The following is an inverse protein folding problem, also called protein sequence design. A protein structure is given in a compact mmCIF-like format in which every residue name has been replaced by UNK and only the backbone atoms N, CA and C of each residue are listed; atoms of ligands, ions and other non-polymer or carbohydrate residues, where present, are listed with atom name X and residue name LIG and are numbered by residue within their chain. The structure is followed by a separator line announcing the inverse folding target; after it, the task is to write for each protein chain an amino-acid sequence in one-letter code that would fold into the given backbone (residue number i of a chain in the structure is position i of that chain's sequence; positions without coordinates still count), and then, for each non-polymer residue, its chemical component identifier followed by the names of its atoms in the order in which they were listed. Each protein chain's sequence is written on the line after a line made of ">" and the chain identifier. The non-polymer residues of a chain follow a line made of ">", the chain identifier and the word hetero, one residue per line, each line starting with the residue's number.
data_IF_233758737873
#
_entry.id   IF_233758737873
#
_cell.length_a   1.000
_cell.length_b   1.000
_cell.length_c   1.000
_cell.angle_alpha   90.00
_cell.angle_beta   90.00
_cell.angle_gamma   90.00
#
_symmetry.space_group_name_H-M   'P 1'
#
loop_
_entity.id
_entity.type
_entity.pdbx_description
1 polymer ?
#
# COMPACT_ATOMS: atom_id res chain seq x y z
N UNK A 1 46.22 13.11 12.27
CA UNK A 1 46.53 13.17 10.78
C UNK A 1 45.05 12.49 9.87
N UNK A 2 43.80 13.13 10.12
CA UNK A 2 42.87 12.33 9.77
C UNK A 2 42.58 12.50 8.36
N UNK A 3 42.36 11.30 7.74
CA UNK A 3 42.14 11.23 6.63
C UNK A 3 40.32 10.94 6.40
N UNK A 4 39.96 11.90 5.74
CA UNK A 4 38.68 12.37 5.19
C UNK A 4 38.17 11.07 4.01
N UNK A 5 37.72 10.12 3.89
CA UNK A 5 37.07 9.12 3.32
C UNK A 5 36.37 9.89 1.95
N UNK A 6 36.66 10.82 1.17
CA UNK A 6 35.67 11.18 0.13
C UNK A 6 35.23 9.78 -0.70
N UNK A 7 33.82 9.78 -0.44
CA UNK A 7 32.84 8.83 -1.04
C UNK A 7 32.75 9.43 -2.47
N UNK A 8 33.15 8.41 -3.47
CA UNK A 8 33.00 8.65 -4.95
C UNK A 8 31.47 8.56 -5.05
N UNK A 9 31.27 9.81 -5.74
CA UNK A 9 29.88 9.78 -6.22
C UNK A 9 29.80 9.05 -7.77
N UNK A 10 29.33 8.08 -7.61
CA UNK A 10 29.42 7.66 -8.95
C UNK A 10 28.41 8.05 -10.39
N UNK A 11 29.25 8.52 -11.17
CA UNK A 11 28.47 9.10 -12.22
C UNK A 11 27.28 8.63 -12.53
N UNK A 12 25.71 8.55 -12.33
CA UNK A 12 24.91 7.72 -12.68
C UNK A 12 24.70 7.44 -14.63
N UNK A 13 24.49 6.49 -15.23
CA UNK A 13 24.17 6.53 -16.51
C UNK A 13 23.07 7.13 -16.62
N UNK A 14 22.48 6.98 -18.11
CA UNK A 14 21.67 7.69 -18.37
C UNK A 14 20.51 7.09 -18.47
N UNK A 15 20.87 5.51 -18.07
CA UNK A 15 19.24 4.77 -17.71
C UNK A 15 18.55 4.73 -16.31
N UNK A 16 20.03 5.35 -15.36
CA UNK A 16 19.88 5.23 -14.17
C UNK A 16 19.33 6.80 -13.39
N UNK A 17 20.14 7.82 -14.49
CA UNK A 17 19.19 9.17 -14.25
C UNK A 17 17.91 9.07 -14.83
N UNK A 18 17.42 8.21 -15.58
CA UNK A 18 16.18 8.33 -16.34
C UNK A 18 15.26 7.80 -15.09
N UNK A 19 15.17 6.91 -14.76
CA UNK A 19 15.07 6.37 -13.50
C UNK A 19 14.93 7.24 -12.01
N UNK A 20 15.68 7.71 -12.03
CA UNK A 20 16.41 8.53 -10.88
C UNK A 20 14.90 9.80 -11.07
N UNK A 21 14.82 10.16 -11.90
CA UNK A 21 13.81 11.32 -12.55
C UNK A 21 12.57 10.85 -11.97
N UNK A 22 12.35 9.91 -12.94
CA UNK A 22 11.02 9.05 -12.97
C UNK A 22 10.49 8.56 -11.25
N UNK A 23 11.23 8.58 -10.28
CA UNK A 23 10.69 8.43 -9.26
C UNK A 23 10.76 9.71 -8.34
N UNK A 24 11.89 11.14 -8.73
CA UNK A 24 11.73 12.43 -8.19
C UNK A 24 10.04 12.49 -8.38
N UNK A 25 9.23 12.38 -9.63
CA UNK A 25 8.48 12.68 -10.00
C UNK A 25 7.10 12.20 -9.54
N UNK A 26 7.07 10.56 -9.17
CA UNK A 26 6.07 10.05 -8.37
C UNK A 26 6.76 10.70 -6.71
N UNK A 27 7.31 10.94 -6.29
CA UNK A 27 7.61 11.34 -5.22
C UNK A 27 7.31 12.94 -4.75
N UNK A 28 7.16 13.65 -5.72
CA UNK A 28 6.51 14.51 -5.91
C UNK A 28 5.17 14.72 -5.90
N UNK A 29 4.79 14.01 -6.76
CA UNK A 29 3.24 13.79 -6.79
C UNK A 29 2.78 13.04 -6.07
N UNK A 30 3.22 12.23 -4.75
CA UNK A 30 2.64 11.08 -3.97
C UNK A 30 3.01 12.67 -2.67
N UNK A 31 3.40 13.72 -2.30
CA UNK A 31 3.45 14.58 -1.54
C UNK A 31 2.48 15.81 -2.00
N UNK A 32 2.27 15.78 -2.95
CA UNK A 32 1.14 17.19 -4.10
C UNK A 32 -0.12 16.53 -3.81
N UNK A 33 -0.05 15.28 -3.85
CA UNK A 33 -1.61 14.49 -3.98
C UNK A 33 -2.23 14.33 -2.49
N UNK A 34 -0.90 14.00 -1.56
CA UNK A 34 -1.24 14.05 -0.60
C UNK A 34 -1.79 15.36 0.21
N UNK A 35 -1.04 16.40 -0.24
CA UNK A 35 -1.20 17.72 0.58
C UNK A 35 -2.58 18.15 0.15
N UNK A 36 -2.56 18.37 -1.61
CA UNK A 36 -4.17 19.09 -1.96
C UNK A 36 -5.16 18.45 -2.97
N UNK A 37 -4.64 17.18 -2.62
CA UNK A 37 -5.86 16.37 -3.21
C UNK A 37 -5.25 15.72 -5.41
N UNK A 38 -6.04 14.81 -5.59
CA UNK A 38 -5.92 14.79 -7.06
C UNK A 38 -6.33 15.92 -7.74
N UNK A 39 -7.10 16.72 -7.67
CA UNK A 39 -8.13 17.46 -8.36
C UNK A 39 -6.61 18.70 -9.05
N UNK A 40 -6.33 19.34 -7.55
CA UNK A 40 -5.51 19.98 -7.25
C UNK A 40 -3.88 19.81 -7.95
N UNK A 41 -3.17 18.85 -8.28
CA UNK A 41 -2.31 18.22 -8.47
C UNK A 41 -1.46 18.36 -9.92
N UNK A 42 -1.47 19.43 -10.51
CA UNK A 42 -1.42 19.95 -11.58
C UNK A 42 0.12 19.47 -12.05
N UNK A 43 0.88 19.48 -13.43
CA UNK A 43 1.81 18.93 -14.03
C UNK A 43 2.37 20.22 -13.33
N UNK A 44 2.36 21.48 -13.65
CA UNK A 44 2.72 22.34 -13.02
C UNK A 44 3.65 22.57 -11.56
N UNK A 45 2.64 22.15 -10.83
CA UNK A 45 3.37 22.06 -9.26
C UNK A 45 3.61 20.65 -8.95
N UNK A 46 3.43 19.99 -9.83
CA UNK A 46 4.31 18.64 -9.33
C UNK A 46 5.67 18.97 -10.15
N UNK A 47 6.31 19.42 -11.05
CA UNK A 47 7.78 19.61 -11.37
C UNK A 47 7.97 20.71 -10.90
N UNK A 48 7.36 21.40 -10.18
CA UNK A 48 7.89 22.71 -9.51
C UNK A 48 9.16 21.81 -7.94
N UNK A 49 7.57 21.07 -7.30
CA UNK A 49 7.94 20.32 -6.36
C UNK A 49 8.74 18.96 -6.41
N UNK A 50 8.95 18.40 -7.47
CA UNK A 50 10.43 17.84 -8.21
C UNK A 50 11.57 18.34 -8.39
N UNK A 51 11.66 19.80 -8.81
CA UNK A 51 12.51 20.38 -9.03
C UNK A 51 13.50 19.71 -10.03
N UNK A 52 12.42 19.93 -11.54
CA UNK A 52 12.59 19.56 -12.69
C UNK A 52 11.55 20.56 -13.52
N UNK A 53 12.21 20.43 -15.10
CA UNK A 53 11.22 21.42 -15.80
C UNK A 53 10.23 20.53 -16.37
N UNK A 54 8.68 21.12 -17.19
CA UNK A 54 7.94 20.70 -17.39
C UNK A 54 8.15 19.78 -18.54
N UNK A 55 8.91 20.26 -19.40
CA UNK A 55 9.55 19.14 -20.83
C UNK A 55 10.35 18.27 -20.27
N UNK A 56 10.68 18.05 -18.97
CA UNK A 56 11.06 16.98 -18.26
C UNK A 56 10.18 15.61 -17.69
N UNK A 57 8.77 16.65 -17.32
CA UNK A 57 7.98 15.73 -17.19
C UNK A 57 7.09 14.65 -18.43
N UNK A 58 7.21 15.60 -19.30
CA UNK A 58 6.71 14.88 -21.16
C UNK A 58 7.68 14.11 -21.62
N UNK A 59 8.92 13.98 -20.87
CA UNK A 59 9.72 12.64 -21.56
C UNK A 59 9.48 11.44 -20.89
N UNK A 60 8.39 11.51 -19.34
CA UNK A 60 8.29 10.23 -18.55
C UNK A 60 7.16 9.84 -18.95
N UNK A 61 6.13 10.55 -18.80
CA UNK A 61 4.63 10.54 -18.73
C UNK A 61 3.75 11.57 -20.12
N UNK A 62 2.85 10.95 -20.87
CA UNK A 62 2.25 11.20 -22.08
C UNK A 62 1.47 12.76 -21.58
N UNK A 63 1.09 12.42 -20.16
CA UNK A 63 0.08 13.30 -19.71
C UNK A 63 -0.17 13.20 -17.79
N UNK A 64 -1.04 13.99 -17.49
CA UNK A 64 -1.16 14.19 -16.11
C UNK A 64 -1.48 13.10 -15.77
N UNK A 65 -2.62 12.77 -16.66
CA UNK A 65 -3.37 10.99 -15.95
C UNK A 65 -2.83 9.75 -15.92
N UNK A 66 -1.52 9.77 -16.87
CA UNK A 66 -0.93 8.67 -16.82
C UNK A 66 -0.43 8.15 -15.82
N UNK A 67 0.61 9.63 -15.24
CA UNK A 67 1.19 9.75 -13.70
C UNK A 67 0.24 9.00 -12.87
N UNK A 68 -1.20 10.12 -12.62
CA UNK A 68 -2.25 9.79 -11.84
C UNK A 68 -2.52 8.45 -11.59
N UNK A 69 -2.78 7.59 -12.59
CA UNK A 69 -3.30 6.35 -13.09
C UNK A 69 -1.86 5.49 -12.94
N UNK A 70 -0.93 5.76 -12.48
CA UNK A 70 0.69 5.00 -12.28
C UNK A 70 1.01 4.97 -10.56
N UNK A 71 0.15 6.33 -9.79
CA UNK A 71 0.67 6.73 -8.69
C UNK A 71 0.61 5.56 -7.66
N UNK A 72 -1.17 5.47 -7.50
CA UNK A 72 -1.77 4.68 -6.55
C UNK A 72 -1.13 3.36 -6.66
N UNK A 73 -0.99 2.42 -8.10
CA UNK A 73 -0.13 1.22 -7.69
C UNK A 73 1.18 1.10 -7.30
N UNK A 74 1.97 2.37 -7.90
CA UNK A 74 3.09 2.75 -7.78
C UNK A 74 3.61 2.24 -5.72
N UNK A 75 2.90 3.38 -5.12
CA UNK A 75 2.88 3.27 -3.95
C UNK A 75 2.22 1.70 -3.24
N UNK A 76 1.34 1.50 -3.71
CA UNK A 76 0.86 -0.25 -3.41
C UNK A 76 1.82 -1.13 -3.35
N UNK A 77 2.62 -0.85 -4.13
CA UNK A 77 3.98 -2.15 -4.67
C UNK A 77 5.42 -1.65 -3.90
N UNK A 78 5.00 -0.62 -3.14
CA UNK A 78 6.22 -0.05 -2.24
C UNK A 78 5.80 -0.62 -0.54
N UNK A 79 4.32 -0.46 -0.51
CA UNK A 79 3.46 -1.21 0.40
C UNK A 79 3.47 -2.81 1.09
N UNK A 80 3.82 -3.31 -0.01
CA UNK A 80 3.82 -4.69 -0.07
C UNK A 80 5.32 -5.03 0.04
N UNK A 81 6.10 -4.22 -0.44
CA UNK A 81 8.08 -4.76 -0.65
C UNK A 81 7.67 -3.87 1.80
N UNK A 82 7.63 -3.07 1.69
CA UNK A 82 7.66 -2.96 3.24
C UNK A 82 6.84 -3.53 3.95
N UNK A 83 5.93 -4.34 3.82
CA UNK A 83 4.96 -5.31 4.70
C UNK A 83 5.57 -6.53 4.71
N UNK A 84 6.23 -6.97 3.47
CA UNK A 84 6.97 -8.06 2.88
C UNK A 84 8.47 -8.66 3.59
N UNK A 85 9.00 -7.02 3.91
CA UNK A 85 10.49 -6.99 4.50
C UNK A 85 10.00 -7.38 5.72
N UNK A 86 8.88 -7.36 6.67
CA UNK A 86 9.06 -7.17 7.90
C UNK A 86 8.47 -8.61 8.69
N UNK A 87 7.63 -9.53 7.30
CA UNK A 87 6.83 -10.86 7.65
C UNK A 87 6.73 -11.83 7.02
N UNK A 88 8.01 -11.12 6.10
CA UNK A 88 8.20 -12.52 5.42
C UNK A 88 7.12 -12.97 4.31
N UNK A 89 7.45 -14.06 3.87
CA UNK A 89 6.41 -15.21 2.78
C UNK A 89 5.58 -15.85 4.13
N UNK A 90 5.73 -16.29 4.80
CA UNK A 90 4.99 -17.43 5.51
C UNK A 90 3.52 -17.31 5.23
N UNK A 91 2.82 -18.39 5.49
CA UNK A 91 1.38 -17.72 5.17
C UNK A 91 0.43 -18.32 6.08
N UNK A 92 0.66 -18.17 7.79
CA UNK A 92 0.52 -18.48 8.79
C UNK A 92 -0.41 -17.80 9.41
N UNK A 93 -1.11 -18.00 10.46
CA UNK A 93 -2.34 -16.95 11.07
C UNK A 93 -1.33 -15.99 11.43
N UNK A 94 -0.55 -16.22 12.05
CA UNK A 94 0.83 -14.94 12.34
C UNK A 94 1.28 -14.43 11.85
N UNK A 95 1.30 -14.29 10.52
CA UNK A 95 2.20 -13.72 9.67
C UNK A 95 1.19 -12.89 9.22
N UNK A 96 -0.42 -13.07 8.99
CA UNK A 96 -1.59 -11.94 8.85
C UNK A 96 -1.84 -11.33 10.18
N UNK A 97 -1.16 -11.57 11.04
CA UNK A 97 -1.94 -10.37 12.10
C UNK A 97 -0.29 -9.48 12.10
N UNK A 98 1.27 -9.90 11.77
CA UNK A 98 2.14 -9.30 11.25
C UNK A 98 1.90 -8.18 10.31
N UNK A 99 1.22 -8.85 9.29
CA UNK A 99 0.71 -7.78 7.74
C UNK A 99 0.09 -6.29 8.31
N UNK A 100 -1.10 -7.06 8.75
CA UNK A 100 -1.99 -6.17 9.68
C UNK A 100 -1.20 -4.91 10.51
N UNK A 101 -0.65 -5.49 11.22
CA UNK A 101 0.21 -4.47 11.91
C UNK A 101 1.23 -3.14 11.03
N UNK A 102 1.65 -4.45 10.37
CA UNK A 102 3.04 -3.80 9.26
C UNK A 102 1.90 -2.86 8.33
N UNK A 103 0.76 -3.25 7.49
CA UNK A 103 0.23 -2.17 6.93
C UNK A 103 -0.11 -0.77 8.14
N UNK A 104 -0.52 -1.08 9.50
CA UNK A 104 -0.54 0.65 9.95
C UNK A 104 0.77 1.30 10.31
N UNK A 105 1.98 0.38 10.08
CA UNK A 105 3.41 1.16 9.87
C UNK A 105 3.27 1.92 8.59
N UNK A 106 3.55 0.95 7.97
CA UNK A 106 3.45 1.91 6.56
C UNK A 106 2.56 3.43 6.42
N UNK A 107 1.18 3.22 6.82
CA UNK A 107 0.47 4.24 6.62
C UNK A 107 1.10 5.66 7.45
N UNK A 108 1.69 5.09 8.41
CA UNK A 108 2.50 6.31 9.40
C UNK A 108 3.85 6.97 8.64
N UNK A 109 3.93 6.12 7.91
CA UNK A 109 5.30 6.26 6.96
C UNK A 109 5.14 7.20 5.96
N UNK A 110 3.74 6.91 5.65
CA UNK A 110 3.57 7.26 4.22
C UNK A 110 2.22 7.66 4.38
N UNK A 111 1.92 8.73 4.70
CA UNK A 111 0.94 9.18 5.48
C UNK A 111 -0.38 10.10 4.51
N UNK A 112 0.62 10.00 3.26
CA UNK A 112 0.22 10.60 1.91
C UNK A 112 -1.14 9.55 1.08
N UNK A 113 -0.51 8.01 1.47
CA UNK A 113 -1.24 6.88 0.79
C UNK A 113 -3.00 7.04 1.23
N UNK A 114 -3.42 7.22 2.75
CA UNK A 114 -4.96 7.69 2.71
C UNK A 114 -5.66 8.03 1.80
N UNK A 115 -4.88 9.35 1.69
CA UNK A 115 -5.62 10.19 1.16
C UNK A 115 -5.42 10.26 -0.41
N UNK A 116 -4.36 9.12 -0.86
CA UNK A 116 -4.36 9.16 -2.42
C UNK A 116 -5.23 7.74 -2.70
N UNK A 117 -5.38 6.73 -1.88
CA UNK A 117 -6.35 5.75 -2.60
C UNK A 117 -7.45 5.82 -2.20
N UNK A 118 -8.05 7.05 -0.84
CA UNK A 118 -9.22 7.28 -1.23
C UNK A 118 -10.18 8.06 -2.02
N UNK A 119 -9.26 8.85 -2.75
CA UNK A 119 -9.61 9.83 -4.01
C UNK A 119 -9.04 9.22 -5.66
N UNK A 120 -8.43 8.13 -5.26
CA UNK A 120 -7.57 7.22 -6.40
C UNK A 120 -9.19 7.13 -7.53
N UNK A 121 -9.92 6.24 -6.43
CA UNK A 121 -11.37 5.72 -7.14
C UNK A 121 -12.05 6.74 -8.32
N UNK A 122 -12.27 7.89 -7.53
CA UNK A 122 -12.41 8.88 -9.00
C UNK A 122 -11.66 9.84 -9.55
N UNK A 123 -10.43 9.80 -9.18
CA UNK A 123 -9.50 11.23 -10.02
C UNK A 123 -8.75 9.69 -11.13
N UNK A 124 -8.62 8.26 -10.89
CA UNK A 124 -7.54 7.93 -11.07
C UNK A 124 -8.19 6.35 -11.33
N UNK A 125 -9.16 6.24 -12.02
CA UNK A 125 -10.15 4.49 -11.93
C UNK A 125 -9.13 4.11 -12.19
N UNK A 126 -8.76 3.82 -13.08
CA UNK A 126 -7.28 2.72 -13.72
C UNK A 126 -6.48 2.30 -12.63
N UNK A 127 -5.83 3.60 -11.79
CA UNK A 127 -4.79 2.82 -11.20
C UNK A 127 -5.75 2.32 -9.88
N UNK A 128 -6.38 3.06 -9.18
CA UNK A 128 -7.67 2.20 -8.91
C UNK A 128 -7.78 0.77 -8.68
N UNK A 129 -8.09 0.38 -9.89
CA UNK A 129 -8.45 -1.33 -10.42
C UNK A 129 -7.17 -1.79 -10.32
N UNK A 130 -6.31 -1.31 -11.08
CA UNK A 130 -5.19 -2.26 -11.22
C UNK A 130 -4.41 -2.07 -9.66
N UNK A 131 -4.22 -1.43 -8.50
CA UNK A 131 -4.12 -1.56 -7.15
C UNK A 131 -4.79 -2.93 -6.54
N UNK A 132 -5.84 -2.65 -6.48
CA UNK A 132 -7.20 -3.55 -5.92
C UNK A 132 -5.97 -4.99 -6.48
N UNK A 133 -6.32 -5.01 -7.87
CA UNK A 133 -6.63 -6.67 -8.66
C UNK A 133 -4.66 -7.12 -7.96
N UNK A 134 -3.88 -6.42 -8.14
CA UNK A 134 -2.63 -6.14 -7.47
C UNK A 134 -2.24 -6.91 -6.15
N UNK A 135 -3.01 -6.21 -5.59
CA UNK A 135 -3.16 -6.35 -3.88
C UNK A 135 -4.23 -8.19 -3.78
N UNK A 136 -5.07 -8.13 -4.17
CA UNK A 136 -5.99 -8.91 -4.11
C UNK A 136 -5.57 -10.22 -5.02
N UNK A 137 -5.12 -10.10 -6.11
CA UNK A 137 -4.16 -11.61 -6.33
C UNK A 137 -2.90 -12.06 -5.64
N UNK A 138 -2.62 -11.27 -5.12
CA UNK A 138 -1.16 -11.90 -4.46
C UNK A 138 -1.55 -12.45 -2.52
N UNK A 139 -3.09 -11.78 -2.57
CA UNK A 139 -3.34 -12.02 -0.92
C UNK A 139 -4.08 -13.76 -1.34
N UNK A 140 -4.64 -13.80 -2.29
CA UNK A 140 -5.22 -14.85 -3.13
C UNK A 140 -4.27 -15.84 -3.17
N UNK A 141 -3.00 -15.90 -3.45
CA UNK A 141 -1.65 -17.10 -3.99
C UNK A 141 -1.20 -17.19 -2.61
N UNK A 142 -1.19 -16.19 -1.56
CA UNK A 142 -0.94 -16.69 -0.21
C UNK A 142 -2.23 -17.28 0.93
N UNK A 143 -3.07 -17.08 0.46
CA UNK A 143 -4.15 -18.00 1.36
C UNK A 143 -4.49 -19.39 0.72
N UNK A 144 -4.39 -19.69 -0.47
CA UNK A 144 -3.88 -21.20 -1.32
C UNK A 144 -3.19 -21.79 -0.91
N UNK A 145 -1.86 -21.19 -0.84
CA UNK A 145 -0.45 -21.92 0.06
C UNK A 145 -0.81 -22.67 0.99
N UNK A 146 -1.36 -21.44 1.90
CA UNK A 146 -1.89 -21.43 3.10
C UNK A 146 -2.84 -23.13 3.28
N UNK A 147 -3.76 -22.87 2.48
CA UNK A 147 -4.53 -23.75 2.22
C UNK A 147 -4.27 -25.65 1.80
N UNK A 148 -2.99 -25.51 0.96
CA UNK A 148 -2.27 -26.56 0.44
C UNK A 148 -1.37 -26.72 1.72
N UNK A 149 -1.42 -26.07 2.49
CA UNK A 149 -0.02 -26.47 3.96
C UNK A 149 -1.00 -27.02 5.02
N UNK A 150 -2.38 -26.67 4.75
CA UNK A 150 -3.50 -27.20 6.08
C UNK A 150 -3.19 -26.40 6.98
N UNK A 151 -2.93 -24.90 6.66
CA UNK A 151 -2.96 -24.09 7.91
C UNK A 151 -4.26 -22.93 7.74
N UNK A 152 -5.26 -23.01 6.74
CA UNK A 152 -6.51 -22.38 6.76
C UNK A 152 -7.64 -23.59 7.08
N UNK A 153 -9.07 -22.60 6.89
CA UNK A 153 -9.87 -23.20 6.73
C UNK A 153 -10.56 -23.86 5.71
N UNK A 154 -10.82 -24.76 4.88
CA UNK A 154 -11.69 -25.11 3.90
C UNK A 154 -12.08 -23.97 3.06
N UNK A 155 -11.62 -23.56 1.86
CA UNK A 155 -12.31 -22.66 1.09
C UNK A 155 -12.45 -22.79 0.09
N UNK A 156 -13.26 -22.48 -1.19
CA UNK A 156 -13.30 -22.63 -2.43
C UNK A 156 -12.42 -21.44 -3.03
N UNK A 157 -11.84 -21.21 -4.15
CA UNK A 157 -11.11 -20.03 -4.60
C UNK A 157 -11.98 -18.83 -4.55
N UNK A 158 -13.39 -18.94 -5.27
CA UNK A 158 -14.45 -17.96 -5.02
C UNK A 158 -14.49 -17.06 -3.67
N UNK A 159 -14.60 -18.47 -2.88
CA UNK A 159 -14.72 -17.99 -1.41
C UNK A 159 -13.51 -16.90 -0.99
N UNK A 160 -12.27 -17.92 -1.30
CA UNK A 160 -10.78 -16.96 -1.28
C UNK A 160 -10.37 -15.54 -1.34
N UNK A 161 -11.26 -15.27 -2.44
CA UNK A 161 -11.70 -13.31 -3.37
C UNK A 161 -12.37 -12.75 -2.59
N UNK A 162 -13.13 -13.74 -1.91
CA UNK A 162 -14.69 -12.92 -0.92
C UNK A 162 -13.73 -12.44 0.29
N UNK A 163 -13.26 -13.39 1.20
CA UNK A 163 -12.19 -13.20 2.38
C UNK A 163 -11.11 -12.42 2.11
N UNK A 164 -10.66 -11.89 1.29
CA UNK A 164 -9.49 -11.34 0.69
C UNK A 164 -9.82 -9.62 0.32
N UNK A 165 -11.04 -9.53 -0.18
CA UNK A 165 -11.70 -8.59 -0.32
C UNK A 165 -12.38 -8.01 1.79
N UNK A 166 -12.61 -8.95 2.52
CA UNK A 166 -13.04 -8.65 3.76
C UNK A 166 -11.68 -8.22 4.36
N UNK A 167 -10.56 -9.03 4.45
CA UNK A 167 -9.71 -8.37 4.76
C UNK A 167 -8.51 -7.00 4.49
N UNK A 168 -9.23 -7.11 3.09
CA UNK A 168 -8.36 -5.55 2.07
C UNK A 168 -9.55 -4.30 2.84
N UNK A 169 -10.88 -4.53 3.16
CA UNK A 169 -11.75 -4.06 3.94
C UNK A 169 -11.54 -3.14 4.97
N UNK A 170 -11.04 -4.13 6.23
CA UNK A 170 -10.95 -4.12 7.20
C UNK A 170 -9.68 -3.02 7.46
N UNK A 171 -8.72 -3.34 7.01
CA UNK A 171 -7.60 -2.45 6.95
C UNK A 171 -8.15 -0.72 6.34
N UNK A 172 -8.72 -0.45 5.16
CA UNK A 172 -9.23 0.54 4.91
C UNK A 172 -10.04 1.48 6.13
N UNK A 173 -11.14 0.10 6.26
CA UNK A 173 -12.34 1.17 7.33
C UNK A 173 -11.47 1.26 8.86
N UNK A 174 -10.31 0.13 9.10
CA UNK A 174 -10.33 0.62 10.55
C UNK A 174 -8.84 1.60 10.62
N UNK A 175 -8.11 1.46 9.61
CA UNK A 175 -7.05 2.98 9.09
C UNK A 175 -7.87 4.24 9.15
N UNK A 176 -9.00 5.03 8.65
CA UNK A 176 -9.81 5.64 8.47
C UNK A 176 -10.71 5.99 10.08
N UNK A 177 -10.88 4.57 10.34
CA UNK A 177 -11.84 5.00 12.08
C UNK A 177 -10.98 5.42 13.22
N UNK A 178 -9.62 4.72 13.11
CA UNK A 178 -8.98 4.95 14.20
C UNK A 178 -6.72 5.67 14.42
N UNK A 179 -6.84 5.68 13.12
CA UNK A 179 -5.39 6.16 12.85
C UNK A 179 -5.39 7.31 11.68
N UNK A 180 -6.29 7.90 11.47
CA UNK A 180 -6.29 9.24 10.39
C UNK A 180 -7.31 10.20 11.32
N UNK A 181 -6.53 11.29 11.14
CA UNK A 181 -7.10 12.31 11.82
C UNK A 181 -7.09 13.71 10.74
N UNK A 182 -7.32 14.73 11.12
CA UNK A 182 -7.39 16.02 10.92
C UNK A 182 -5.78 16.45 11.16
N UNK A 183 -5.28 16.21 12.27
CA UNK A 183 -3.57 15.83 12.46
C UNK A 183 -2.57 15.46 11.87
N UNK A 184 -3.15 14.04 10.92
CA UNK A 184 -2.35 13.24 10.59
C UNK A 184 -2.38 12.01 10.65
N UNK A 185 -1.55 10.62 10.72
CA UNK A 185 -1.85 9.69 10.87
C UNK A 185 -1.31 9.15 12.33
N UNK A 186 -1.58 8.14 13.14
CA UNK A 186 -1.26 7.72 14.34
C UNK A 186 -1.88 6.92 14.21
N UNK A 187 -0.60 5.67 15.11
CA UNK A 187 -0.54 4.46 15.76
C UNK A 187 -2.01 3.70 16.00
N UNK A 188 -2.63 2.80 15.56
CA UNK A 188 -3.92 2.24 15.67
C UNK A 188 -3.35 1.43 17.54
N UNK A 189 -4.57 1.72 17.79
CA UNK A 189 -4.82 1.15 19.34
C UNK A 189 -4.36 -0.30 18.99
N UNK A 190 -3.76 -1.01 20.08
CA UNK A 190 -3.31 -2.27 20.48
C UNK A 190 -4.85 -2.97 20.58
N UNK A 191 -5.77 -3.08 21.00
CA UNK A 191 -7.13 -3.39 21.13
C UNK A 191 -7.42 -3.98 19.80
N UNK A 192 -7.15 -3.08 18.74
CA UNK A 192 -7.90 -2.92 17.19
C UNK A 192 -7.04 -3.89 16.97
N UNK A 193 -5.67 -3.87 16.87
CA UNK A 193 -5.01 -5.02 16.85
C UNK A 193 -5.49 -6.69 16.83
N UNK A 194 -5.36 -6.44 18.28
CA UNK A 194 -6.18 -8.45 19.06
C UNK A 194 -7.22 -8.34 18.84
N UNK A 195 -8.55 -7.40 18.53
CA UNK A 195 -9.62 -8.08 18.02
C UNK A 195 -9.46 -8.46 16.71
N UNK A 196 -9.01 -7.94 15.88
CA UNK A 196 -8.97 -8.45 14.61
C UNK A 196 -7.68 -9.83 14.74
N UNK A 197 -6.60 -10.37 15.47
CA UNK A 197 -6.19 -11.19 15.93
C UNK A 197 -7.26 -12.15 16.23
N UNK A 198 -7.83 -12.18 17.18
CA UNK A 198 -9.23 -13.22 17.63
C UNK A 198 -9.91 -13.45 16.13
N UNK A 199 -10.71 -12.80 15.40
CA UNK A 199 -11.73 -12.62 14.60
C UNK A 199 -10.73 -13.50 13.54
N UNK A 200 -9.92 -13.39 13.38
CA UNK A 200 -8.77 -14.23 12.31
C UNK A 200 -8.66 -16.18 12.43
N UNK A 201 -7.99 -15.60 14.20
CA UNK A 201 -7.69 -16.84 14.58
C UNK A 201 -9.04 -17.78 15.00
N UNK A 202 -9.81 -17.25 15.66
CA UNK A 202 -11.02 -17.74 16.29
C UNK A 202 -12.43 -17.85 15.54
N UNK A 203 -12.43 -16.95 14.48
CA UNK A 203 -13.92 -16.19 14.19
C UNK A 203 -14.90 -15.39 15.03
N UNK A 204 -15.88 -14.90 14.82
CA UNK A 204 -16.73 -14.45 15.64
C UNK A 204 -17.69 -15.21 16.46
N UNK A 205 -17.97 -16.43 16.24
CA UNK A 205 -18.97 -16.63 16.90
C UNK A 205 -18.15 -18.62 17.42
N UNK A 206 -18.59 -18.82 18.46
CA UNK A 206 -17.67 -20.46 19.07
C UNK A 206 -18.71 -21.58 17.80
N UNK A 207 -17.86 -21.90 17.40
CA UNK A 207 -18.17 -23.54 16.22
C UNK A 207 -19.24 -24.19 16.89
N UNK A 208 -19.59 -24.04 18.03
CA UNK A 208 -20.92 -24.89 18.82
C UNK A 208 -22.31 -24.24 18.83
N UNK A 209 -21.90 -23.22 18.15
CA UNK A 209 -23.38 -22.82 18.09
C UNK A 209 -24.78 -23.57 16.34
N UNK A 210 -24.27 -24.17 16.13
CA UNK A 210 -24.77 -25.33 15.07
C UNK A 210 -25.09 -26.54 15.07
N UNK A 211 -24.84 -27.21 15.72
CA UNK A 211 -25.74 -28.52 16.32
C UNK A 211 -26.64 -28.41 17.54
N UNK A 212 -27.39 -27.69 16.91
CA UNK A 212 -28.84 -28.23 17.46
C UNK A 212 -29.56 -28.97 16.96
N UNK A 213 -30.15 -29.93 16.92
CA UNK A 213 -31.00 -30.98 16.54
C UNK A 213 -31.57 -30.94 15.63
#
# INVERSE_FOLDING_TARGET
>A
MTQATSAKVTKLNRVERNAWTKQKIFDAATKVVGKYGYAEASVARITEAAGVAQGTFYNHFENRQELLDQLLPKIGLDMVRFIHARTGTASEARQEIERFSAFFDFIREVPEFLRILNEAEFFAPTGYQKHFDNISNAYVWILQRARAAGATNTFSDEEFEAVVQVLMGARGYLSRRYSYSEQGVTAVPDYVITAYQKLVTHGLFNSNVGKKR
#
